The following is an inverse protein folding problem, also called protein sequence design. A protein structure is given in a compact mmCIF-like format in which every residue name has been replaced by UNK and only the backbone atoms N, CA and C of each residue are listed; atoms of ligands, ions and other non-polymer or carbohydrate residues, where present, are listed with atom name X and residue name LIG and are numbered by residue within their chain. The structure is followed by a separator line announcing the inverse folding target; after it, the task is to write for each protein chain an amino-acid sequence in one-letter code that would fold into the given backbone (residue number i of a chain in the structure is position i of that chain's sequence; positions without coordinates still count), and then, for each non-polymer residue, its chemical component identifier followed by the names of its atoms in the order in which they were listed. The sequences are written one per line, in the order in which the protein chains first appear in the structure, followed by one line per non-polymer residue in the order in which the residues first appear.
data_IF_633503936942
#
_entry.id   IF_633503936942
#
_cell.length_a   1.000
_cell.length_b   1.000
_cell.length_c   1.000
_cell.angle_alpha   90.00
_cell.angle_beta   90.00
_cell.angle_gamma   90.00
#
_symmetry.space_group_name_H-M   'P 1'
#
loop_
_entity.id
_entity.type
_entity.pdbx_description
1 polymer ?
#
# COMPACT_ATOMS: atom_id res chain seq x y z
N UNK A 1 3.33 15.85 -2.83
CA UNK A 1 3.05 15.00 -2.25
C UNK A 1 0.78 15.63 -2.33
N UNK A 2 0.55 14.71 -2.86
CA UNK A 2 -1.07 15.02 -2.43
C UNK A 2 -1.58 13.42 -2.11
N UNK A 3 -2.20 13.41 -1.28
CA UNK A 3 -2.81 12.35 -0.37
C UNK A 3 -4.48 12.73 0.33
N UNK A 4 -4.95 11.91 0.12
CA UNK A 4 -6.32 11.76 1.08
C UNK A 4 -6.35 10.77 2.40
N UNK A 5 -6.86 11.13 3.63
CA UNK A 5 -6.23 10.20 4.53
C UNK A 5 -7.62 10.45 5.55
N UNK A 6 -8.51 9.43 5.78
CA UNK A 6 -9.47 9.39 6.51
C UNK A 6 -9.34 9.29 8.38
N UNK A 7 -8.48 8.95 8.83
CA UNK A 7 -8.55 8.85 9.96
C UNK A 7 -7.41 9.44 10.25
N UNK A 8 -6.40 9.68 9.44
CA UNK A 8 -5.18 10.10 9.82
C UNK A 8 -3.28 9.52 9.63
N UNK A 9 -3.70 8.20 9.32
CA UNK A 9 -2.60 7.03 8.99
C UNK A 9 -1.60 7.30 7.39
N UNK A 10 -2.56 7.75 6.71
CA UNK A 10 -2.21 8.17 5.16
C UNK A 10 -1.70 9.70 5.07
N UNK A 11 -2.20 10.40 6.29
CA UNK A 11 -1.59 11.47 6.61
C UNK A 11 0.12 11.46 7.20
N UNK A 12 0.15 10.29 8.03
CA UNK A 12 1.32 10.81 8.28
C UNK A 12 2.55 9.79 7.73
N UNK A 13 1.96 8.85 6.93
CA UNK A 13 3.07 8.70 5.43
C UNK A 13 3.40 9.55 5.02
N UNK A 14 2.67 10.25 4.37
CA UNK A 14 2.42 11.63 3.52
C UNK A 14 3.50 13.17 4.20
N UNK A 15 3.15 12.85 5.49
CA UNK A 15 4.15 13.37 6.33
C UNK A 15 5.50 13.74 6.59
N UNK A 16 5.72 12.40 6.61
CA UNK A 16 7.14 11.53 6.54
C UNK A 16 7.99 11.70 4.99
N UNK A 17 7.09 11.16 3.96
CA UNK A 17 8.10 11.66 2.91
C UNK A 17 7.61 12.97 2.54
N UNK A 18 6.75 13.99 3.06
CA UNK A 18 7.37 15.26 2.98
C UNK A 18 8.05 15.66 3.12
N UNK A 19 8.81 15.07 4.88
CA UNK A 19 9.65 15.64 5.89
C UNK A 19 11.13 15.22 5.34
N UNK A 20 10.95 13.67 3.94
CA UNK A 20 12.40 13.41 3.12
C UNK A 20 12.81 14.18 2.38
N UNK A 21 11.73 14.51 1.51
CA UNK A 21 11.89 14.97 -0.43
C UNK A 21 11.80 16.79 0.08
N UNK A 22 11.45 17.15 1.27
CA UNK A 22 11.31 18.66 1.23
C UNK A 22 9.96 19.09 -0.14
N UNK A 23 9.26 18.30 -0.32
CA UNK A 23 8.59 18.17 -1.39
C UNK A 23 7.09 19.50 -0.81
N UNK A 24 6.37 19.99 -1.56
CA UNK A 24 4.59 20.22 -1.42
C UNK A 24 4.11 19.21 -0.96
N UNK A 25 3.15 19.92 0.01
CA UNK A 25 2.18 18.75 0.76
C UNK A 25 0.83 19.45 0.95
N UNK A 26 0.17 18.81 0.04
CA UNK A 26 -1.85 19.32 0.30
C UNK A 26 -2.33 17.79 0.30
N UNK A 27 -3.45 17.94 1.25
CA UNK A 27 -4.53 17.05 1.59
C UNK A 27 -5.63 17.16 0.71
N UNK A 28 -6.45 16.01 -0.06
CA UNK A 28 -7.44 16.34 -0.68
C UNK A 28 -8.60 15.85 0.44
N UNK A 29 -9.57 16.57 0.09
CA UNK A 29 -10.72 16.65 0.94
C UNK A 29 -12.36 16.75 0.23
N UNK A 30 -12.74 15.75 0.63
CA UNK A 30 -14.06 15.71 0.55
C UNK A 30 -15.25 17.07 0.54
N UNK A 31 -16.12 17.61 -0.25
CA UNK A 31 -16.43 18.68 0.48
C UNK A 31 -17.86 18.25 1.67
N UNK A 32 -18.45 17.10 1.42
CA UNK A 32 -18.71 16.46 2.30
C UNK A 32 -17.85 14.79 3.16
N UNK A 33 -17.71 15.64 4.56
CA UNK A 33 -16.59 14.75 5.35
C UNK A 33 -17.72 13.20 5.16
N UNK A 34 -16.52 12.36 5.34
CA UNK A 34 -17.20 10.36 6.05
C UNK A 34 -17.07 10.53 7.18
N UNK A 35 -18.19 11.67 7.62
CA UNK A 35 -18.75 12.15 9.11
C UNK A 35 -19.42 10.21 9.59
N UNK A 36 -18.64 10.38 10.91
CA UNK A 36 -19.49 9.29 11.09
C UNK A 36 -18.38 8.21 11.90
N UNK A 37 -19.04 6.84 12.77
CA UNK A 37 -17.92 6.47 12.60
C UNK A 37 -17.29 5.24 11.80
N UNK A 38 -16.92 4.09 11.94
CA UNK A 38 -15.72 2.99 10.83
C UNK A 38 -16.92 2.53 10.00
N UNK A 39 -18.48 2.36 10.76
CA UNK A 39 -19.63 1.55 9.91
C UNK A 39 -20.07 2.37 9.04
N UNK A 40 -20.15 3.36 9.35
CA UNK A 40 -21.01 4.95 8.79
C UNK A 40 -19.98 5.02 7.67
N UNK A 41 -18.77 4.76 7.67
CA UNK A 41 -17.62 5.16 6.73
C UNK A 41 -17.56 4.10 5.51
N UNK A 42 -17.58 2.81 6.17
CA UNK A 42 -17.72 1.51 5.35
C UNK A 42 -19.39 1.81 4.36
N UNK A 43 -20.18 2.00 4.62
CA UNK A 43 -21.35 1.80 4.25
C UNK A 43 -21.79 2.69 3.11
N UNK A 44 -21.50 4.44 3.83
CA UNK A 44 -20.91 5.47 2.49
C UNK A 44 -20.24 4.79 1.40
N UNK A 45 -18.96 4.49 1.55
CA UNK A 45 -17.82 4.04 0.15
C UNK A 45 -18.33 3.03 -0.44
N UNK A 46 -19.11 2.00 0.43
CA UNK A 46 -19.94 0.65 -0.50
C UNK A 46 -20.85 1.10 -1.21
N UNK A 47 -21.77 2.13 -0.86
CA UNK A 47 -22.90 2.61 -2.13
C UNK A 47 -22.11 3.53 -3.20
N UNK A 48 -21.21 3.95 -2.62
CA UNK A 48 -20.77 4.70 -3.59
C UNK A 48 -20.15 4.09 -4.95
N UNK A 49 -19.37 2.94 -4.21
CA UNK A 49 -18.71 2.08 -5.28
C UNK A 49 -19.79 1.40 -5.97
N UNK A 50 -20.84 0.62 -5.21
CA UNK A 50 -21.87 -0.15 -6.05
C UNK A 50 -22.73 1.05 -7.14
N UNK A 51 -22.61 1.99 -6.95
CA UNK A 51 -23.69 2.91 -7.71
C UNK A 51 -22.55 3.91 -8.56
N UNK A 52 -21.58 3.85 -8.71
CA UNK A 52 -20.86 4.64 -9.68
C UNK A 52 -20.71 5.54 -9.05
N UNK A 53 -20.45 6.36 -7.60
CA UNK A 53 -20.64 7.50 -7.28
C UNK A 53 -19.30 8.00 -6.58
N UNK A 54 -18.86 8.88 -6.99
CA UNK A 54 -17.40 9.50 -6.38
C UNK A 54 -18.00 10.77 -5.48
N UNK A 55 -17.62 11.24 -4.41
CA UNK A 55 -17.46 12.50 -3.55
C UNK A 55 -17.06 13.65 -3.92
N UNK A 56 -18.08 14.94 -4.60
CA UNK A 56 -17.12 16.45 -4.63
C UNK A 56 -15.97 16.35 -3.99
N UNK A 57 -15.39 16.71 -4.51
CA UNK A 57 -13.90 17.54 -3.68
C UNK A 57 -13.66 19.01 -3.81
N UNK A 58 -13.29 19.31 -2.28
CA UNK A 58 -12.89 21.01 -2.23
C UNK A 58 -12.06 21.02 -3.19
N UNK A 59 -11.51 22.62 -3.97
CA UNK A 59 -10.83 22.64 -4.93
C UNK A 59 -9.19 22.52 -4.15
N UNK A 60 -8.45 22.13 -5.20
CA UNK A 60 -6.80 22.37 -5.09
C UNK A 60 -6.45 23.57 -4.57
N UNK A 61 -5.90 23.93 -3.81
CA UNK A 61 -4.55 24.82 -3.52
C UNK A 61 -3.67 25.17 -4.70
N UNK A 62 -2.99 23.75 -4.63
CA UNK A 62 -1.63 23.29 -5.84
C UNK A 62 -2.47 23.00 -7.16
N UNK A 63 -1.96 23.67 -8.13
CA UNK A 63 -2.28 23.03 -9.62
C UNK A 63 -1.25 21.97 -10.02
N UNK A 64 -1.82 20.71 -10.34
CA UNK A 64 -1.35 19.61 -10.40
C UNK A 64 -0.06 20.11 -12.25
N UNK A 65 -0.61 20.88 -12.99
CA UNK A 65 -0.12 21.44 -13.52
C UNK A 65 1.70 21.32 -13.47
N UNK A 66 1.88 22.49 -12.58
CA UNK A 66 3.37 22.75 -11.61
C UNK A 66 4.01 21.68 -11.39
N UNK A 67 3.71 20.52 -11.24
CA UNK A 67 4.97 19.33 -10.69
C UNK A 67 4.48 18.52 -11.91
N UNK A 68 5.66 17.84 -12.30
CA UNK A 68 6.36 16.52 -13.02
C UNK A 68 6.30 15.43 -12.08
N UNK A 69 6.37 15.35 -11.23
CA UNK A 69 6.27 14.29 -9.89
C UNK A 69 5.38 14.25 -9.46
N UNK A 70 4.09 13.48 -8.83
CA UNK A 70 3.21 13.38 -7.70
C UNK A 70 3.61 12.20 -6.93
N UNK A 71 3.66 12.70 -6.28
CA UNK A 71 3.71 11.30 -4.55
C UNK A 71 1.61 11.39 -4.17
N UNK A 72 1.02 10.25 -4.98
CA UNK A 72 -0.53 10.19 -4.58
C UNK A 72 -0.33 8.92 -3.55
N UNK A 73 -0.97 9.64 -2.39
CA UNK A 73 -1.66 8.32 -1.12
C UNK A 73 -2.95 8.75 -0.84
N UNK A 74 -3.05 7.20 -0.60
CA UNK A 74 -4.30 6.72 0.09
C UNK A 74 -4.79 5.68 0.91
N UNK A 75 -5.66 5.86 1.51
CA UNK A 75 -6.48 4.39 2.49
C UNK A 75 -7.00 3.43 1.19
N UNK A 76 -6.56 2.05 1.41
CA UNK A 76 -7.30 1.51 0.25
C UNK A 76 -8.34 0.98 1.08
N UNK A 77 -9.69 1.12 0.03
CA UNK A 77 -10.99 0.91 0.62
C UNK A 77 -11.32 0.14 -0.12
N UNK A 78 -12.14 -1.19 -0.04
CA UNK A 78 -12.80 -2.50 -0.67
C UNK A 78 -11.31 -2.60 -1.52
N UNK A 79 -10.22 -3.28 -1.80
CA UNK A 79 -9.32 -3.63 -2.49
C UNK A 79 -9.27 -2.68 -3.27
N UNK A 80 -9.07 -1.25 -3.46
CA UNK A 80 -8.70 -0.18 -4.59
C UNK A 80 -8.34 1.01 -3.53
N UNK A 81 -7.89 1.92 -3.86
CA UNK A 81 -7.59 3.42 -3.27
C UNK A 81 -8.99 3.87 -2.94
N UNK A 82 -9.43 4.54 -2.64
CA UNK A 82 -10.39 5.57 -1.59
C UNK A 82 -11.38 6.53 -2.63
N UNK A 83 -12.31 6.54 -2.86
CA UNK A 83 -13.79 7.17 -3.44
C UNK A 83 -13.08 8.68 -3.56
N UNK A 84 -12.50 9.51 -2.65
CA UNK A 84 -12.06 10.94 -3.30
C UNK A 84 -10.71 11.05 -4.26
N UNK A 85 -10.07 9.43 -4.31
CA UNK A 85 -8.86 9.56 -5.02
C UNK A 85 -9.84 9.29 -6.62
N UNK A 86 -10.83 8.20 -6.79
CA UNK A 86 -11.14 8.50 -8.06
C UNK A 86 -12.05 9.64 -8.40
N UNK A 87 -12.53 10.21 -7.57
CA UNK A 87 -13.22 12.00 -8.29
C UNK A 87 -11.52 12.38 -8.79
N UNK A 88 -10.45 12.95 -7.98
CA UNK A 88 -9.42 13.47 -7.97
C UNK A 88 -8.62 13.22 -9.61
N UNK A 89 -8.94 11.46 -9.83
CA UNK A 89 -8.08 11.38 -11.22
C UNK A 89 -9.25 11.37 -12.23
N UNK A 90 -10.41 11.72 -11.77
CA UNK A 90 -11.43 11.79 -13.07
C UNK A 90 -11.63 13.38 -13.48
N UNK A 91 -11.14 14.60 -12.20
CA UNK A 91 -11.59 15.69 -12.59
C UNK A 91 -10.69 16.55 -12.60
N UNK A 92 -8.90 15.94 -12.91
CA UNK A 92 -7.89 16.57 -13.03
C UNK A 92 -6.71 16.15 -14.15
N UNK A 93 -6.13 16.92 -14.74
CA UNK A 93 -5.61 16.07 -16.02
C UNK A 93 -4.52 15.88 -14.92
N UNK A 94 -3.37 14.56 -15.41
CA UNK A 94 -2.51 14.34 -15.33
C UNK A 94 -1.65 13.69 -16.49
N UNK A 95 -1.92 14.36 -17.71
CA UNK A 95 -1.31 13.83 -18.57
C UNK A 95 -0.01 14.45 -18.56
N UNK A 96 1.23 13.38 -19.24
CA UNK A 96 2.80 13.31 -18.90
C UNK A 96 3.42 13.25 -17.35
N UNK A 97 2.32 13.26 -16.60
CA UNK A 97 2.82 13.76 -15.54
C UNK A 97 3.21 12.11 -14.85
N UNK A 98 4.31 11.62 -13.77
CA UNK A 98 5.20 10.55 -13.35
C UNK A 98 4.00 10.90 -12.06
N UNK A 99 3.47 9.43 -11.83
CA UNK A 99 2.81 9.39 -10.38
C UNK A 99 3.50 8.33 -9.67
N UNK A 100 4.09 8.25 -8.03
CA UNK A 100 4.46 7.31 -7.17
C UNK A 100 3.15 7.57 -6.15
N UNK A 101 2.32 6.34 -6.61
CA UNK A 101 1.34 5.90 -5.60
C UNK A 101 2.07 5.44 -4.06
N UNK A 102 1.25 6.04 -3.35
CA UNK A 102 1.27 5.23 -2.03
C UNK A 102 0.17 5.48 -1.35
N UNK A 103 0.16 3.72 -0.32
CA UNK A 103 -1.03 3.74 0.48
C UNK A 103 -0.90 3.11 1.70
N UNK A 104 -1.61 3.12 2.51
CA UNK A 104 -2.03 2.60 3.72
C UNK A 104 -2.83 1.46 3.62
N UNK A 105 -2.79 -0.01 4.50
CA UNK A 105 -4.23 -0.49 4.44
C UNK A 105 -3.92 -1.29 5.28
N UNK A 106 -5.72 -1.76 5.95
CA UNK A 106 -5.76 -2.76 6.56
C UNK A 106 -5.32 -4.30 5.87
N UNK A 107 -6.12 -4.06 4.89
CA UNK A 107 -6.11 -5.17 3.95
C UNK A 107 -6.18 -5.07 2.70
N UNK A 108 -5.88 -5.60 0.80
CA UNK A 108 -5.88 -5.80 -0.37
C UNK A 108 -4.12 -5.30 -0.74
N UNK A 109 -3.84 -3.88 0.61
CA UNK A 109 -2.38 -3.95 -0.89
C UNK A 109 -2.33 -2.78 -1.54
N UNK A 110 -1.21 -3.08 -2.34
CA UNK A 110 -0.88 -1.84 -3.24
C UNK A 110 -1.20 -2.12 -4.58
N UNK A 111 -0.70 -3.53 -4.90
CA UNK A 111 -0.71 -3.98 -6.23
C UNK A 111 -2.15 -3.58 -7.19
N UNK A 112 -3.52 -4.38 -5.94
CA UNK A 112 -4.63 -3.55 -7.27
C UNK A 112 -5.01 -2.43 -7.57
N UNK A 113 -4.74 -1.74 -6.60
CA UNK A 113 -4.81 -0.32 -6.45
C UNK A 113 -3.93 0.56 -7.21
N UNK A 114 -2.81 -0.07 -7.80
CA UNK A 114 -1.81 0.50 -8.57
C UNK A 114 -2.16 0.20 -10.50
N UNK A 115 -2.69 -1.04 -10.57
CA UNK A 115 -3.15 -1.14 -11.65
C UNK A 115 -4.53 -0.61 -11.94
N UNK A 116 -5.41 -0.41 -10.94
CA UNK A 116 -6.29 0.65 -11.04
C UNK A 116 -6.30 2.10 -11.74
N UNK A 117 -5.01 2.34 -11.03
CA UNK A 117 -4.20 3.98 -11.25
C UNK A 117 -3.96 4.06 -12.79
N UNK A 118 -3.26 2.45 -13.08
CA UNK A 118 -2.57 2.78 -14.34
C UNK A 118 -4.21 2.73 -15.75
N UNK A 119 -4.92 2.29 -15.44
CA UNK A 119 -6.42 2.20 -15.87
C UNK A 119 -6.73 3.50 -16.31
N UNK A 120 -7.17 3.80 -14.92
CA UNK A 120 -7.63 5.25 -14.71
C UNK A 120 -6.71 6.76 -15.50
N UNK A 121 -5.45 6.37 -14.85
CA UNK A 121 -4.42 7.46 -15.82
C UNK A 121 -3.55 6.86 -16.77
N UNK A 122 -4.20 6.68 -17.98
CA UNK A 122 -3.51 5.73 -19.11
C UNK A 122 -2.31 6.62 -20.03
N UNK A 123 -2.42 8.48 -19.87
CA UNK A 123 -1.24 9.05 -20.26
C UNK A 123 -0.35 9.54 -18.96
N UNK A 124 -0.78 9.13 -17.97
CA UNK A 124 0.08 9.37 -17.04
C UNK A 124 1.65 8.40 -16.96
N UNK A 125 2.65 7.80 -16.44
CA UNK A 125 3.67 7.40 -16.19
C UNK A 125 3.40 6.60 -14.82
N UNK A 126 2.99 5.30 -14.43
CA UNK A 126 2.71 5.05 -12.76
C UNK A 126 3.95 4.06 -12.39
N UNK A 127 4.65 5.02 -11.96
CA UNK A 127 5.98 4.28 -10.88
C UNK A 127 5.76 3.14 -9.95
N UNK A 128 6.44 2.48 -9.68
CA UNK A 128 6.76 1.56 -8.21
C UNK A 128 6.35 2.90 -7.38
N UNK A 129 5.71 1.69 -6.54
CA UNK A 129 4.46 2.85 -5.38
C UNK A 129 4.93 1.95 -4.18
N UNK A 130 4.78 2.45 -2.87
CA UNK A 130 5.42 1.75 -1.42
C UNK A 130 3.51 2.13 -0.69
N UNK A 131 3.19 0.50 -0.54
CA UNK A 131 2.55 0.05 0.44
C UNK A 131 2.63 -0.36 1.86
N UNK A 132 2.58 0.14 2.89
CA UNK A 132 2.32 0.21 4.10
C UNK A 132 1.08 -0.56 5.08
N UNK A 133 1.12 -1.49 5.60
CA UNK A 133 -0.04 -2.06 6.43
C UNK A 133 -0.55 -0.73 7.70
N UNK A 134 -1.42 -0.60 8.06
CA UNK A 134 -1.83 0.46 9.30
C UNK A 134 -1.42 -0.19 10.60
N UNK A 135 -1.14 -1.04 10.61
CA UNK A 135 -0.14 -1.70 12.14
C UNK A 135 1.28 -1.73 11.87
N UNK A 136 1.71 -1.64 10.85
CA UNK A 136 3.10 -1.14 10.55
C UNK A 136 3.56 0.16 10.26
N UNK A 137 2.43 1.25 10.16
CA UNK A 137 3.06 2.87 10.31
C UNK A 137 4.28 3.12 10.66
N UNK A 138 4.72 2.42 12.09
CA UNK A 138 5.52 2.83 12.86
C UNK A 138 7.08 2.69 12.11
N UNK A 139 6.90 1.62 11.71
CA UNK A 139 8.29 0.79 10.68
C UNK A 139 8.42 2.21 9.63
N UNK A 140 7.11 2.86 8.54
CA UNK A 140 7.64 3.18 7.58
C UNK A 140 8.97 4.42 6.99
N UNK A 141 8.56 5.28 8.30
CA UNK A 141 9.94 6.11 8.21
C UNK A 141 11.26 5.53 7.65
N UNK A 142 11.70 4.19 7.96
CA UNK A 142 13.00 3.41 7.54
C UNK A 142 12.77 2.65 6.17
N UNK A 143 11.36 2.28 6.19
CA UNK A 143 11.37 1.29 4.37
C UNK A 143 11.15 2.71 3.50
N UNK A 144 10.57 4.22 3.89
CA UNK A 144 10.51 5.01 2.77
C UNK A 144 12.02 5.51 2.59
N UNK A 145 13.00 5.76 3.90
CA UNK A 145 14.12 5.85 3.28
C UNK A 145 15.27 5.42 2.04
N UNK A 146 14.82 3.99 2.31
CA UNK A 146 15.35 2.94 1.75
C UNK A 146 13.86 3.18 0.05
N UNK A 147 13.21 3.03 0.28
CA UNK A 147 12.09 3.04 -0.70
C UNK A 147 13.08 4.58 -1.87
N UNK A 148 13.05 5.53 -1.34
CA UNK A 148 13.44 7.23 -1.96
C UNK A 148 14.72 6.71 -2.29
N UNK A 149 15.78 5.82 -1.71
CA UNK A 149 17.13 5.99 -2.35
C UNK A 149 17.32 4.76 -3.46
N UNK A 150 16.20 3.61 -3.20
CA UNK A 150 16.47 2.78 -4.36
C UNK A 150 15.59 3.20 -5.44
N UNK A 151 15.03 3.95 -5.55
CA UNK A 151 13.93 4.66 -6.53
C UNK A 151 14.48 6.41 -7.05
N UNK A 152 15.57 6.51 -6.91
CA UNK A 152 16.58 7.64 -7.06
C UNK A 152 15.84 9.19 -7.06
N UNK A 153 14.76 9.28 -5.82
CA UNK A 153 14.10 10.44 -4.97
C UNK A 153 14.57 11.07 -4.27
N UNK A 154 15.95 10.29 -3.57
CA UNK A 154 16.50 10.79 -2.53
C UNK A 154 17.99 10.43 -2.88
N UNK A 155 19.16 10.65 -3.07
CA UNK A 155 20.05 10.68 -2.58
C UNK A 155 20.69 9.70 -1.39
N UNK A 156 21.80 8.83 -1.62
CA UNK A 156 22.26 7.52 -0.44
C UNK A 156 22.39 6.71 -1.15
N UNK A 157 22.52 5.59 0.18
CA UNK A 157 23.28 4.33 -0.11
C UNK A 157 22.62 3.32 0.56
N UNK A 158 21.88 2.01 0.22
CA UNK A 158 21.33 1.26 0.92
C UNK A 158 22.36 -0.01 0.36
N UNK A 159 22.27 -1.07 1.11
CA UNK A 159 22.87 -2.23 1.09
C UNK A 159 21.79 -2.49 0.08
N UNK A 160 22.50 -4.04 -0.72
CA UNK A 160 20.94 -4.30 -1.79
C UNK A 160 20.85 -5.48 -0.97
N UNK A 161 19.16 -5.73 -1.34
CA UNK A 161 18.60 -6.60 -0.53
C UNK A 161 18.86 -8.02 -1.76
N UNK A 162 19.50 -9.24 -0.56
CA UNK A 162 19.89 -10.60 -1.65
C UNK A 162 18.70 -10.61 -2.10
N UNK A 163 18.59 -11.36 -3.06
CA UNK A 163 17.60 -12.56 -3.28
C UNK A 163 16.80 -13.52 -2.51
N UNK A 164 15.44 -13.41 -2.95
CA UNK A 164 14.83 -14.83 -1.91
C UNK A 164 15.83 -16.38 -3.09
N UNK A 165 16.02 -17.10 -1.35
CA UNK A 165 16.12 -18.05 -1.95
C UNK A 165 14.98 -19.15 -2.41
N UNK A 166 15.40 -20.39 -3.13
CA UNK A 166 14.18 -20.89 -4.03
C UNK A 166 13.19 -21.64 -3.54
N UNK A 167 12.17 -21.09 -3.49
CA UNK A 167 11.03 -22.22 -2.93
C UNK A 167 11.02 -23.40 -2.55
N UNK A 168 10.75 -23.65 -1.18
CA UNK A 168 10.95 -24.89 -0.74
C UNK A 168 9.21 -25.26 0.45
N UNK A 169 8.91 -26.27 0.10
CA UNK A 169 7.91 -26.79 1.35
C UNK A 169 8.06 -26.14 2.37
N UNK A 170 6.68 -25.57 2.91
CA UNK A 170 7.13 -24.74 4.36
C UNK A 170 6.83 -26.19 5.30
N UNK A 171 8.09 -25.79 6.10
CA UNK A 171 8.28 -26.28 7.51
C UNK A 171 7.43 -25.79 8.37
N UNK A 172 6.80 -26.44 9.57
CA UNK A 172 6.03 -26.06 10.66
C UNK A 172 6.56 -24.95 11.61
N UNK A 173 7.58 -24.48 11.39
CA UNK A 173 7.86 -23.55 12.25
C UNK A 173 7.80 -22.25 10.95
N UNK A 174 7.96 -22.54 9.87
CA UNK A 174 7.30 -21.18 8.58
C UNK A 174 6.30 -20.88 9.23
N UNK A 175 5.26 -22.44 9.12
CA UNK A 175 3.52 -22.11 9.25
C UNK A 175 3.38 -21.35 10.55
N UNK A 176 4.76 -21.35 11.38
CA UNK A 176 4.21 -20.72 12.89
C UNK A 176 4.45 -19.32 12.40
N UNK A 177 5.45 -19.16 11.67
CA UNK A 177 5.74 -17.24 11.33
C UNK A 177 4.66 -16.85 10.55
N UNK A 178 4.46 -17.45 9.62
CA UNK A 178 2.97 -17.05 8.95
C UNK A 178 1.68 -16.95 9.72
N UNK A 179 1.31 -17.71 10.56
CA UNK A 179 0.47 -17.91 11.57
C UNK A 179 0.19 -16.53 12.30
N UNK A 180 1.87 -16.40 13.24
CA UNK A 180 1.78 -15.24 13.80
C UNK A 180 1.65 -13.87 13.08
N UNK A 181 2.28 -14.13 12.22
CA UNK A 181 2.89 -12.53 11.10
C UNK A 181 0.87 -11.96 10.86
N UNK A 182 0.15 -13.51 10.17
CA UNK A 182 -0.94 -12.67 9.73
C UNK A 182 -2.26 -13.31 10.27
N UNK A 183 -2.12 -13.40 11.92
CA UNK A 183 -3.50 -13.47 12.89
C UNK A 183 -4.18 -12.39 12.70
N UNK A 184 -3.72 -11.50 12.60
CA UNK A 184 -4.59 -9.83 12.84
C UNK A 184 -5.15 -9.60 11.52
N UNK A 185 -4.75 -9.94 10.80
CA UNK A 185 -5.49 -9.79 8.98
C UNK A 185 -7.00 -10.13 9.19
N UNK A 186 -8.18 -9.36 8.58
CA UNK A 186 -9.29 -9.79 8.58
C UNK A 186 -9.92 -10.96 7.43
N UNK A 187 -8.86 -10.80 6.06
CA UNK A 187 -9.17 -11.84 5.65
C UNK A 187 -8.87 -12.98 5.07
N UNK A 188 -8.96 -14.32 4.59
CA UNK A 188 -8.28 -15.47 4.66
C UNK A 188 -6.96 -15.29 3.48
N UNK A 189 -5.81 -15.02 4.29
CA UNK A 189 -4.62 -15.62 2.90
C UNK A 189 -4.32 -16.69 2.37
N UNK A 190 -5.26 -17.50 2.81
CA UNK A 190 -4.88 -18.95 2.68
C UNK A 190 -3.75 -19.68 2.96
N UNK A 191 -3.60 -20.80 2.67
CA UNK A 191 -2.95 -21.68 3.03
C UNK A 191 -1.15 -21.58 2.74
N UNK A 192 0.24 -21.71 3.54
CA UNK A 192 1.38 -21.42 3.19
C UNK A 192 1.64 -22.99 2.72
N UNK A 193 2.15 -22.42 1.60
CA UNK A 193 2.68 -23.92 0.66
C UNK A 193 4.01 -24.26 0.53
N UNK A 194 4.55 -23.37 0.14
CA UNK A 194 6.14 -22.91 -0.36
C UNK A 194 6.41 -21.24 0.33
N UNK A 195 7.89 -21.62 0.69
CA UNK A 195 8.54 -20.53 0.98
C UNK A 195 9.98 -19.89 0.83
N UNK A 196 10.41 -19.17 0.25
CA UNK A 196 11.59 -18.43 -0.43
C UNK A 196 11.81 -17.51 1.22
N UNK A 197 13.21 -17.58 1.11
CA UNK A 197 13.74 -16.11 2.67
C UNK A 197 14.91 -15.37 1.90
N UNK A 198 15.04 -14.97 2.80
CA UNK A 198 16.43 -14.06 2.67
C UNK A 198 16.95 -12.96 4.01
N UNK A 199 17.82 -13.19 4.06
CA UNK A 199 18.36 -12.69 5.27
C UNK A 199 19.11 -11.26 5.15
N UNK A 200 18.24 -10.35 5.88
CA UNK A 200 18.65 -8.94 5.44
C UNK A 200 19.86 -8.19 7.03
N UNK A 201 19.92 -7.38 6.67
CA UNK A 201 20.46 -6.38 7.75
C UNK A 201 19.73 -6.70 9.23
N UNK A 202 18.57 -6.15 8.78
CA UNK A 202 17.32 -5.93 9.82
C UNK A 202 16.50 -7.23 10.06
N UNK A 203 17.22 -8.32 9.63
CA UNK A 203 16.15 -9.45 10.01
C UNK A 203 16.13 -10.18 8.31
N UNK A 204 14.93 -11.58 8.99
CA UNK A 204 14.56 -12.32 7.63
C UNK A 204 13.61 -11.85 7.36
N UNK A 205 13.49 -12.23 5.81
CA UNK A 205 12.46 -11.62 5.18
C UNK A 205 11.85 -13.10 4.55
N UNK A 206 10.69 -12.88 4.39
CA UNK A 206 9.89 -14.45 4.06
C UNK A 206 8.62 -14.48 2.60
N UNK A 207 8.93 -14.88 1.57
CA UNK A 207 8.29 -15.07 0.47
C UNK A 207 7.59 -16.49 0.54
N UNK A 208 6.02 -16.34 0.92
CA UNK A 208 5.47 -17.13 1.32
C UNK A 208 4.65 -17.33 -0.30
N UNK A 209 4.80 -19.03 -0.74
CA UNK A 209 3.45 -19.22 -1.83
C UNK A 209 2.23 -19.83 -0.95
N UNK A 210 1.18 -18.66 -0.86
CA UNK A 210 -0.37 -19.36 -0.43
C UNK A 210 -0.92 -20.07 -1.81
N UNK A 211 -1.92 -21.16 -0.79
CA UNK A 211 -3.14 -21.37 -2.02
C UNK A 211 -4.37 -20.82 -0.88
N UNK A 212 -5.41 -20.31 -1.88
CA UNK A 212 -6.74 -20.11 -1.40
C UNK A 212 -7.83 -20.84 -2.64
N UNK A 213 -9.09 -21.03 -1.82
CA UNK A 213 -10.10 -21.23 -2.47
C UNK A 213 -10.85 -20.10 -2.91
N UNK A 214 -10.75 -19.97 -4.10
CA UNK A 214 -12.06 -18.83 -4.64
C UNK A 214 -13.55 -19.35 -3.93
N UNK A 215 -14.63 -18.40 -4.22
CA UNK A 215 -16.00 -18.47 -4.20
C UNK A 215 -16.68 -19.65 -5.12
N UNK A 216 -16.39 -19.23 -6.41
CA UNK A 216 -16.37 -20.14 -7.43
C UNK A 216 -15.86 -21.99 -7.51
N UNK A 217 -14.92 -22.67 -6.06
CA UNK A 217 -14.55 -23.49 -5.86
C UNK A 217 -13.03 -23.96 -6.54
N UNK A 218 -12.08 -22.65 -7.38
CA UNK A 218 -11.47 -22.67 -8.09
C UNK A 218 -9.87 -22.40 -7.35
N UNK A 219 -8.69 -23.06 -7.67
CA UNK A 219 -7.71 -22.58 -7.15
C UNK A 219 -7.12 -21.53 -7.06
N UNK A 220 -6.65 -20.46 -6.65
CA UNK A 220 -6.00 -19.03 -6.46
C UNK A 220 -4.81 -19.42 -5.88
N UNK A 221 -3.68 -18.53 -5.97
CA UNK A 221 -2.37 -18.06 -5.66
C UNK A 221 -2.16 -17.06 -5.32
N UNK A 222 -1.62 -16.73 -4.04
CA UNK A 222 -1.08 -15.53 -3.77
C UNK A 222 0.27 -15.42 -3.33
N UNK A 223 1.47 -14.15 -3.18
CA UNK A 223 2.58 -14.60 -2.54
C UNK A 223 2.17 -13.35 -1.46
N UNK A 224 2.85 -13.98 -0.26
CA UNK A 224 2.41 -13.14 1.03
C UNK A 224 3.88 -12.77 1.67
N UNK A 225 4.46 -11.84 1.98
CA UNK A 225 5.53 -11.12 2.44
C UNK A 225 5.33 -10.92 3.80
N UNK A 226 6.52 -11.53 4.66
CA UNK A 226 6.86 -11.53 6.26
C UNK A 226 8.08 -11.15 6.78
N UNK A 227 7.59 -10.31 7.56
CA UNK A 227 9.50 -10.07 7.87
C UNK A 227 9.56 -10.40 9.35
N UNK A 228 10.61 -10.76 9.88
CA UNK A 228 11.11 -11.03 11.30
C UNK A 228 12.15 -10.23 11.84
N UNK A 229 12.30 -8.97 12.53
CA UNK A 229 13.35 -8.48 12.92
C UNK A 229 14.54 -9.15 13.89
N UNK A 230 15.63 -8.26 13.69
CA UNK A 230 16.93 -9.37 14.02
C UNK A 230 16.78 -9.36 15.76
N UNK A 231 16.07 -8.16 16.18
CA UNK A 231 16.06 -7.98 17.52
C UNK A 231 15.29 -9.44 18.41
N UNK A 232 15.81 -9.46 19.65
CA UNK A 232 15.37 -10.34 20.25
C UNK A 232 14.14 -10.24 20.80
N UNK A 233 13.02 -11.48 20.71
CA UNK A 233 11.86 -10.85 20.77
C UNK A 233 10.92 -10.24 19.75
N UNK A 234 11.44 -9.87 18.37
CA UNK A 234 10.72 -9.22 17.35
C UNK A 234 9.58 -10.49 16.78
N UNK A 235 8.36 -10.06 16.64
CA UNK A 235 7.11 -10.42 16.23
C UNK A 235 7.29 -10.47 14.74
N UNK A 236 6.88 -11.34 13.80
CA UNK A 236 6.78 -11.83 12.44
C UNK A 236 5.81 -10.57 12.07
N UNK A 237 5.84 -9.96 10.99
CA UNK A 237 4.82 -9.31 9.96
C UNK A 237 4.99 -9.26 9.11
N UNK A 238 3.31 -9.28 8.74
CA UNK A 238 2.93 -9.35 7.22
C UNK A 238 3.20 -7.89 6.91
N UNK A 239 3.66 -8.18 5.62
CA UNK A 239 4.32 -6.41 5.21
C UNK A 239 3.33 -6.22 3.76
N UNK A 240 3.48 -7.24 2.68
CA UNK A 240 2.87 -7.37 1.46
C UNK A 240 2.59 -8.37 0.89
N UNK A 241 0.96 -8.52 0.34
CA UNK A 241 0.15 -9.73 -0.17
C UNK A 241 -0.05 -8.96 -2.04
N UNK A 242 0.56 -9.66 -2.91
CA UNK A 242 0.50 -10.09 -4.19
C UNK A 242 -0.53 -10.89 -4.83
N UNK A 243 -1.18 -10.78 -5.17
CA UNK A 243 -2.52 -11.93 -6.08
C UNK A 243 -2.61 -11.87 -7.32
#
# INVERSE_FOLDING_TARGET
MLYYSETGTTKAVAEELQKQLGADIESIEAVTPYSGDFQATIQRSQRERENGETPALKPLKKKIADYDIIFLGYPIWFGTYAMPIATLVKENDFAGKTIVPFCTFGSGGLNTSTDDLKKALPEATIQKGYGVRTARVAAAKKELDRFLIENGYKEGTVAPLPDYSAQQPVTDADKAIFDAACSNYQFPLGTPVTVGKRETPDGTDYQFSVKSRGFDGGESTATIFVTVGKEEGAKPEFTEVVR
#
